data_IF_714416762751
#
_entry.id   IF_714416762751
#
_cell.length_a   1.000
_cell.length_b   1.000
_cell.length_c   1.000
_cell.angle_alpha   90.00
_cell.angle_beta   90.00
_cell.angle_gamma   90.00
#
_symmetry.space_group_name_H-M   'P 1'
#
loop_
_entity.id
_entity.type
_entity.pdbx_description
1 polymer ?
#
# COMPACT_ATOMS: atom_id res chain seq x y z
N UNK A 1 -34.94 22.63 3.71
CA UNK A 1 -33.93 22.73 5.35
C UNK A 1 -33.63 21.44 5.54
N UNK A 2 -34.61 20.87 5.96
CA UNK A 2 -34.61 19.13 6.73
C UNK A 2 -33.35 18.17 6.56
N UNK A 3 -33.06 18.34 4.65
CA UNK A 3 -32.09 17.61 3.76
C UNK A 3 -30.78 17.52 4.35
N UNK A 4 -30.53 19.32 4.44
CA UNK A 4 -29.44 19.39 4.72
C UNK A 4 -28.37 19.39 5.94
N UNK A 5 -29.34 19.70 6.78
CA UNK A 5 -29.17 19.47 8.54
C UNK A 5 -28.75 17.94 8.65
N UNK A 6 -29.88 17.06 7.89
CA UNK A 6 -30.06 15.96 7.90
C UNK A 6 -28.65 15.03 7.27
N UNK A 7 -28.45 15.70 5.99
CA UNK A 7 -27.01 15.16 5.04
C UNK A 7 -25.48 15.47 6.33
N UNK A 8 -25.59 16.73 6.86
CA UNK A 8 -24.65 17.33 7.51
C UNK A 8 -24.56 16.36 8.62
N UNK A 9 -25.49 16.14 9.51
CA UNK A 9 -25.62 14.76 10.54
C UNK A 9 -24.86 13.55 10.26
N UNK A 10 -25.53 12.93 9.04
CA UNK A 10 -24.68 11.72 8.40
C UNK A 10 -23.22 12.00 8.06
N UNK A 11 -22.93 13.28 7.42
CA UNK A 11 -21.58 13.37 6.91
C UNK A 11 -20.47 13.20 7.64
N UNK A 12 -21.19 13.85 9.06
CA UNK A 12 -20.21 14.26 10.41
C UNK A 12 -20.15 12.74 11.21
N UNK A 13 -21.29 12.05 11.20
CA UNK A 13 -21.37 10.23 11.56
C UNK A 13 -20.71 9.53 10.93
N UNK A 14 -20.23 10.41 9.57
CA UNK A 14 -19.65 9.19 8.69
C UNK A 14 -18.09 9.25 9.26
N UNK A 15 -17.59 10.47 8.88
CA UNK A 15 -16.49 10.92 9.19
C UNK A 15 -15.97 10.72 10.77
N UNK A 16 -16.73 10.52 11.81
CA UNK A 16 -16.37 9.88 13.01
C UNK A 16 -16.43 8.66 13.27
N UNK A 17 -17.04 7.64 12.22
CA UNK A 17 -16.92 6.45 11.97
C UNK A 17 -15.56 5.72 11.08
N UNK A 18 -14.96 6.39 10.36
CA UNK A 18 -14.29 6.48 9.30
C UNK A 18 -12.84 6.85 10.93
N UNK A 19 -12.66 7.71 11.85
CA UNK A 19 -11.62 8.11 12.29
C UNK A 19 -11.69 7.01 13.66
N UNK A 20 -12.79 6.61 13.75
CA UNK A 20 -12.75 5.91 14.72
C UNK A 20 -12.18 4.31 14.70
N UNK A 21 -11.14 3.93 13.07
CA UNK A 21 -10.47 2.75 12.87
C UNK A 21 -8.77 2.68 13.94
N UNK A 22 -8.90 1.73 14.75
CA UNK A 22 -7.68 2.01 15.21
C UNK A 22 -6.15 1.97 14.44
N UNK A 23 -6.37 1.13 13.11
CA UNK A 23 -5.08 1.57 12.21
C UNK A 23 -5.19 2.30 11.09
N UNK A 24 -4.27 2.87 10.40
CA UNK A 24 -4.91 3.75 9.24
C UNK A 24 -5.13 3.24 8.11
N UNK A 25 -4.47 2.37 8.17
CA UNK A 25 -5.03 0.97 6.82
C UNK A 25 -6.71 0.83 6.36
N UNK A 26 -7.40 0.51 7.82
CA UNK A 26 -8.94 0.61 8.06
C UNK A 26 -9.29 1.69 7.84
N UNK A 27 -8.23 2.74 8.26
CA UNK A 27 -9.27 4.27 8.20
C UNK A 27 -9.52 4.38 6.68
N UNK A 28 -8.19 4.08 6.02
CA UNK A 28 -8.78 4.46 4.14
C UNK A 28 -9.89 3.47 3.68
N UNK A 29 -9.52 2.63 3.79
CA UNK A 29 -10.57 1.12 3.61
C UNK A 29 -12.20 2.00 4.00
N UNK A 30 -12.43 2.13 5.03
CA UNK A 30 -13.49 3.40 5.69
C UNK A 30 -13.86 4.25 5.02
N UNK A 31 -13.13 5.16 4.59
CA UNK A 31 -12.67 6.17 4.06
C UNK A 31 -13.60 6.08 2.43
N UNK A 32 -13.24 4.69 1.97
CA UNK A 32 -13.30 4.54 0.60
C UNK A 32 -14.65 3.58 0.37
N UNK A 33 -15.65 3.24 1.41
CA UNK A 33 -16.55 2.56 2.15
C UNK A 33 -17.66 2.70 0.68
N UNK A 34 -18.23 4.07 0.71
CA UNK A 34 -18.86 4.41 0.19
C UNK A 34 -18.87 4.30 -1.33
N UNK A 35 -17.00 4.05 -2.56
CA UNK A 35 -17.32 3.73 -3.69
C UNK A 35 -17.69 2.07 -3.64
N UNK A 36 -17.07 1.50 -2.54
CA UNK A 36 -17.05 0.15 -2.88
C UNK A 36 -19.10 -0.50 -2.25
N UNK A 37 -19.73 0.99 -1.83
CA UNK A 37 -20.92 0.53 -1.66
C UNK A 37 -21.50 0.53 -3.01
N UNK A 38 -21.65 1.74 -3.52
CA UNK A 38 -21.45 2.20 -5.11
C UNK A 38 -21.22 1.47 -6.07
N UNK A 39 -19.65 0.52 -6.12
CA UNK A 39 -19.58 -0.44 -6.67
C UNK A 39 -20.42 -1.82 -6.69
N UNK A 40 -21.04 -2.10 -5.67
CA UNK A 40 -21.60 -3.47 -5.34
C UNK A 40 -23.47 -3.68 -6.35
N UNK A 41 -23.42 -1.79 -5.81
CA UNK A 41 -25.08 -1.77 -6.57
C UNK A 41 -24.85 -1.60 -7.68
N UNK A 42 -23.73 -0.94 -8.44
CA UNK A 42 -23.90 -0.76 -9.85
C UNK A 42 -23.52 -2.05 -10.98
N UNK A 43 -22.81 -2.57 -9.81
CA UNK A 43 -22.18 -4.62 -10.27
C UNK A 43 -23.29 -5.20 -10.23
N UNK A 44 -24.58 -5.16 -9.21
CA UNK A 44 -25.67 -6.14 -9.42
C UNK A 44 -26.49 -5.40 -10.30
N UNK A 45 -26.47 -4.33 -10.84
CA UNK A 45 -27.91 -4.03 -11.73
C UNK A 45 -26.92 -4.16 -13.14
N UNK A 46 -26.16 -4.27 -13.72
CA UNK A 46 -25.06 -4.90 -14.66
C UNK A 46 -25.25 -6.51 -14.92
N UNK A 47 -25.08 -7.51 -13.37
CA UNK A 47 -25.43 -8.33 -13.50
C UNK A 47 -26.74 -8.81 -13.88
N UNK A 48 -27.85 -7.99 -13.61
CA UNK A 48 -29.38 -8.52 -14.01
C UNK A 48 -29.40 -7.66 -15.58
N UNK A 49 -28.76 -7.01 -16.31
CA UNK A 49 -28.50 -6.36 -17.61
C UNK A 49 -27.95 -7.24 -18.81
N UNK A 50 -27.01 -7.78 -18.16
CA UNK A 50 -26.35 -8.88 -18.87
C UNK A 50 -24.80 -9.14 -18.54
N UNK A 51 -24.32 -10.27 -18.05
CA UNK A 51 -23.51 -11.25 -17.25
C UNK A 51 -21.91 -10.90 -18.09
N UNK A 52 -21.71 -10.50 -18.89
CA UNK A 52 -20.34 -10.16 -19.75
C UNK A 52 -20.37 -8.51 -19.07
N UNK A 53 -20.93 -7.74 -19.22
CA UNK A 53 -20.90 -6.49 -18.37
C UNK A 53 -20.53 -6.21 -16.99
N UNK A 54 -20.60 -7.56 -16.20
CA UNK A 54 -20.45 -7.58 -15.06
C UNK A 54 -18.93 -7.33 -14.44
N UNK A 55 -18.08 -8.15 -15.41
CA UNK A 55 -16.93 -8.97 -15.41
C UNK A 55 -15.97 -7.35 -15.52
N UNK A 56 -16.75 -6.38 -16.61
CA UNK A 56 -16.07 -5.21 -16.61
C UNK A 56 -16.15 -4.23 -15.45
N UNK A 57 -17.66 -3.92 -15.44
CA UNK A 57 -17.92 -3.08 -14.16
C UNK A 57 -17.47 -3.42 -12.81
N UNK A 58 -17.28 -4.59 -12.47
CA UNK A 58 -16.32 -5.09 -11.48
C UNK A 58 -15.12 -4.85 -11.47
N UNK A 59 -14.24 -5.00 -12.81
CA UNK A 59 -12.84 -4.49 -12.76
C UNK A 59 -12.94 -3.13 -12.70
N UNK A 60 -13.96 -2.68 -13.25
CA UNK A 60 -13.39 -0.95 -13.13
C UNK A 60 -13.69 -0.55 -11.94
N UNK A 61 -14.81 -0.81 -10.99
CA UNK A 61 -15.31 -0.55 -9.44
C UNK A 61 -13.95 -0.69 -8.72
N UNK A 62 -13.20 -2.04 -9.05
CA UNK A 62 -11.90 -2.22 -7.92
C UNK A 62 -10.69 -1.11 -8.66
N UNK A 63 -10.57 -0.59 -10.00
CA UNK A 63 -9.70 0.55 -9.94
C UNK A 63 -9.85 1.83 -9.18
N UNK A 64 -10.88 2.02 -9.16
CA UNK A 64 -11.99 3.38 -8.60
C UNK A 64 -12.09 3.49 -7.05
N UNK A 65 -12.00 1.81 -6.50
CA UNK A 65 -11.84 1.25 -4.76
C UNK A 65 -10.27 2.05 -4.51
N UNK A 66 -9.35 0.99 -5.26
CA UNK A 66 -8.34 1.51 -5.57
C UNK A 66 -7.32 2.88 -5.82
N UNK A 67 -8.00 3.85 -6.57
CA UNK A 67 -7.49 4.83 -6.94
C UNK A 67 -8.09 5.57 -5.50
N UNK A 68 -9.24 5.29 -4.95
CA UNK A 68 -9.34 6.36 -3.81
C UNK A 68 -8.27 6.09 -2.76
N UNK A 69 -8.05 4.73 -2.43
CA UNK A 69 -7.00 4.18 -1.40
C UNK A 69 -6.04 5.05 -1.20
N UNK A 70 -5.33 4.75 -2.89
CA UNK A 70 -4.24 5.07 -3.03
C UNK A 70 -3.65 6.63 -3.36
N UNK A 71 -5.59 7.33 -3.79
CA UNK A 71 -5.16 8.97 -3.50
C UNK A 71 -4.87 9.27 -2.25
N UNK A 72 -5.77 8.93 -0.57
CA UNK A 72 -5.65 8.81 0.51
C UNK A 72 -4.37 8.54 1.23
N UNK A 73 -3.56 7.47 0.47
CA UNK A 73 -2.48 6.80 1.09
C UNK A 73 -1.37 8.29 0.65
N UNK A 74 -1.30 8.74 -0.75
CA UNK A 74 -0.60 9.69 -1.58
C UNK A 74 -0.83 10.50 -1.02
N UNK A 75 -1.74 11.42 -0.69
CA UNK A 75 -2.00 12.78 0.28
C UNK A 75 -1.49 12.65 1.35
N UNK A 76 -1.74 11.55 2.20
CA UNK A 76 -1.78 11.92 4.02
C UNK A 76 -0.72 11.12 4.24
N UNK A 77 0.40 10.16 3.19
CA UNK A 77 1.32 9.37 3.87
C UNK A 77 2.51 9.43 3.51
N UNK A 78 2.52 9.51 2.12
CA UNK A 78 3.55 9.89 1.24
C UNK A 78 5.22 10.07 1.81
N UNK A 79 4.49 11.53 2.26
CA UNK A 79 5.61 12.43 3.25
C UNK A 79 6.43 12.00 4.11
N UNK A 80 5.52 11.13 5.27
CA UNK A 80 6.54 10.33 6.41
C UNK A 80 6.65 8.94 6.22
N UNK A 81 6.39 8.26 5.04
CA UNK A 81 6.72 7.13 4.31
C UNK A 81 7.98 7.18 3.68
N UNK A 82 8.10 8.44 2.75
CA UNK A 82 9.81 8.80 2.72
C UNK A 82 10.58 8.69 3.65
N UNK A 83 10.00 9.93 4.43
CA UNK A 83 11.08 9.75 5.54
C UNK A 83 11.64 8.77 6.38
N UNK A 84 10.63 7.70 6.59
CA UNK A 84 10.69 6.70 7.38
C UNK A 84 11.92 5.54 6.38
N UNK A 85 11.58 5.23 5.02
CA UNK A 85 12.46 5.10 3.86
C UNK A 85 14.09 5.34 4.33
N UNK A 86 14.18 6.89 4.16
CA UNK A 86 15.24 7.26 4.41
C UNK A 86 15.97 6.81 5.60
N UNK A 87 15.73 7.12 6.26
CA UNK A 87 16.07 6.72 8.17
C UNK A 87 15.92 5.25 8.40
N UNK A 88 15.71 4.15 7.19
CA UNK A 88 16.11 2.88 7.68
C UNK A 88 16.25 2.09 6.60
N UNK A 89 16.67 3.06 5.32
CA UNK A 89 17.90 3.08 4.43
C UNK A 89 19.24 3.20 5.25
N UNK A 90 19.41 4.34 6.04
CA UNK A 90 20.46 4.98 6.75
C UNK A 90 21.46 3.73 7.81
N UNK A 91 19.91 3.81 8.64
CA UNK A 91 20.56 1.97 9.48
C UNK A 91 20.90 1.15 8.99
N UNK A 92 20.04 0.75 7.95
CA UNK A 92 20.81 -0.46 7.11
C UNK A 92 21.99 -0.54 6.76
N UNK A 93 22.20 0.90 6.54
CA UNK A 93 23.85 0.90 5.76
C UNK A 93 24.53 0.99 6.88
N UNK A 94 24.54 1.18 7.78
CA UNK A 94 25.50 1.31 9.71
C UNK A 94 25.24 -0.09 9.74
N UNK A 95 24.29 -0.65 10.04
CA UNK A 95 24.40 -2.15 10.29
C UNK A 95 25.28 -3.09 9.25
N UNK A 96 25.21 -2.98 7.57
CA UNK A 96 26.04 -3.65 6.84
C UNK A 96 27.55 -3.11 6.74
N UNK A 97 27.27 -1.77 7.18
CA UNK A 97 28.67 -1.18 7.39
C UNK A 97 29.63 -2.09 8.50
N UNK A 98 29.04 -2.10 10.23
CA UNK A 98 29.38 -2.71 10.81
C UNK A 98 29.28 -4.29 11.22
N UNK A 99 28.96 -4.94 9.52
CA UNK A 99 29.00 -6.42 10.00
C UNK A 99 30.36 -6.51 8.80
N UNK A 100 30.39 -5.55 8.37
CA UNK A 100 31.10 -5.57 7.27
C UNK A 100 32.89 -5.60 7.61
N UNK A 101 32.72 -4.32 8.61
CA UNK A 101 34.07 -3.94 9.79
C UNK A 101 34.23 -5.27 10.91
N UNK A 102 33.35 -6.02 10.99
CA UNK A 102 33.48 -7.37 11.70
C UNK A 102 33.91 -8.35 11.12
N UNK A 103 34.07 -8.39 10.00
CA UNK A 103 34.53 -9.66 8.64
C UNK A 103 35.90 -9.76 8.90
N UNK A 104 36.31 -11.11 8.96
CA UNK A 104 37.87 -11.24 9.49
C UNK A 104 38.54 -10.94 7.76
N UNK A 105 39.24 -9.95 7.45
CA UNK A 105 40.12 -9.87 6.77
C UNK A 105 40.83 -11.37 5.96
N UNK A 106 39.83 -12.26 5.19
CA UNK A 106 40.56 -13.19 4.70
C UNK A 106 40.14 -12.93 3.23
N UNK A 107 41.15 -12.01 2.48
CA UNK A 107 41.06 -11.87 1.25
C UNK A 107 42.46 -12.98 0.64
N UNK A 108 42.25 -13.53 0.71
CA UNK A 108 42.89 -15.83 -0.39
C UNK A 108 43.69 -14.15 -1.49
N UNK A 109 44.87 -14.26 -1.14
CA UNK A 109 45.42 -13.99 -2.45
C UNK A 109 45.36 -15.80 -3.28
N UNK A 110 44.93 -16.56 -4.46
CA UNK A 110 45.35 -17.24 -5.05
C UNK A 110 46.72 -17.40 -5.50
N UNK A 111 47.36 -18.38 -4.50
CA UNK A 111 48.68 -18.65 -4.98
C UNK A 111 48.42 -20.04 -5.43
N UNK A 112 48.21 -19.86 -7.19
CA UNK A 112 47.80 -21.26 -7.94
C UNK A 112 49.16 -21.55 -8.25
N UNK A 113 49.32 -23.13 -7.21
CA UNK A 113 50.32 -23.95 -7.73
C UNK A 113 51.29 -24.03 -9.08
N UNK A 114 52.50 -23.78 -8.86
CA UNK A 114 53.46 -24.67 -9.09
C UNK A 114 53.19 -26.47 -9.03
N UNK A 115 52.32 -27.04 -10.39
CA UNK A 115 52.75 -28.54 -10.21
C UNK A 115 52.04 -28.83 -11.52
N UNK A 116 52.63 -28.17 -12.72
CA UNK A 116 52.22 -29.35 -14.00
C UNK A 116 53.95 -29.72 -14.27
N UNK A 117 54.03 -31.06 -13.61
CA UNK A 117 54.98 -32.20 -13.81
C UNK A 117 54.56 -33.51 -13.58
N UNK A 118 54.32 -34.20 -14.84
CA UNK A 118 54.33 -35.48 -14.33
C UNK A 118 54.23 -36.07 -15.96
N UNK A 119 55.25 -36.85 -16.71
CA UNK A 119 55.28 -37.08 -18.16
C UNK A 119 54.28 -38.52 -18.13
#
# INVERSE_FOLDING_TARGET
MLVKEISGLLLLGFIVWVFLAPNPDVRIDRACAPVQWGGNVVTSLAALSTPELELQVQTGMNKMTYGCEYSIWRLFYQADYNKYLIAKAAAQAKAVGAARSAAPTESAVPTQSAALARP
#
